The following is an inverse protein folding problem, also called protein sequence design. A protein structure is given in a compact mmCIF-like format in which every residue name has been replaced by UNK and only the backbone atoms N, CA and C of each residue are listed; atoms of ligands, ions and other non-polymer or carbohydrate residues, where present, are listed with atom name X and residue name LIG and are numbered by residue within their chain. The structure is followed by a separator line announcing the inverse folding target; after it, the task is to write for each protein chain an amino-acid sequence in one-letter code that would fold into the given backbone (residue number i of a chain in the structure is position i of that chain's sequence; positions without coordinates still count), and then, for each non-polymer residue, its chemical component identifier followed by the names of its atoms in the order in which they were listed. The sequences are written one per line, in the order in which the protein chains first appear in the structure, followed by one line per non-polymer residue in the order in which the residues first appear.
data_IF_219094278786
#
_entry.id   IF_219094278786
#
_cell.length_a   1.000
_cell.length_b   1.000
_cell.length_c   1.000
_cell.angle_alpha   90.00
_cell.angle_beta   90.00
_cell.angle_gamma   90.00
#
_symmetry.space_group_name_H-M   'P 1'
#
loop_
_entity.id
_entity.type
_entity.pdbx_description
1 polymer ?
#
# COMPACT_ATOMS: atom_id res chain seq x y z
N UNK A 1 -5.18 -5.65 -16.06
CA UNK A 1 -3.58 -6.30 -15.78
C UNK A 1 -3.23 -6.05 -14.16
N UNK A 2 -3.30 -4.68 -13.89
CA UNK A 2 -2.81 -4.49 -12.62
C UNK A 2 -4.16 -3.17 -11.80
N UNK A 3 -4.15 -3.03 -10.70
CA UNK A 3 -4.17 -1.76 -10.15
C UNK A 3 -3.19 -1.12 -8.93
N UNK A 4 -3.07 0.19 -9.35
CA UNK A 4 -1.76 1.07 -7.81
C UNK A 4 -3.06 0.97 -7.07
N UNK A 5 -3.73 -0.06 -6.37
CA UNK A 5 -4.59 0.37 -5.18
C UNK A 5 -4.57 1.18 -3.85
N UNK A 6 -3.25 1.80 -3.74
CA UNK A 6 -2.59 2.30 -2.74
C UNK A 6 -1.41 3.23 -3.42
N UNK A 7 -1.20 4.69 -3.53
CA UNK A 7 0.05 4.83 -3.86
C UNK A 7 0.28 5.96 -3.37
N UNK A 8 1.50 5.97 -3.02
CA UNK A 8 2.85 6.61 -1.84
C UNK A 8 2.54 6.97 -0.52
N UNK A 9 1.74 5.99 0.12
CA UNK A 9 1.48 5.89 1.38
C UNK A 9 2.69 6.28 2.49
N UNK A 10 3.63 6.42 1.73
CA UNK A 10 4.82 6.76 2.77
C UNK A 10 5.88 7.70 2.91
N UNK A 11 6.16 8.39 4.14
CA UNK A 11 7.27 9.25 3.71
C UNK A 11 8.74 8.55 3.56
N UNK A 12 9.46 9.47 3.33
CA UNK A 12 11.38 8.53 3.24
C UNK A 12 11.79 8.22 4.41
N UNK A 13 11.19 8.55 5.59
CA UNK A 13 12.01 7.31 6.52
C UNK A 13 10.82 6.06 6.86
N UNK A 14 9.86 5.24 6.27
CA UNK A 14 9.10 4.45 6.03
C UNK A 14 7.94 5.10 7.03
N UNK A 15 7.88 5.88 8.06
CA UNK A 15 6.40 6.06 8.73
C UNK A 15 5.12 6.72 7.61
N UNK A 16 3.74 6.59 7.58
CA UNK A 16 2.54 6.50 7.00
C UNK A 16 2.76 8.26 6.36
N UNK A 17 2.31 8.76 5.62
CA UNK A 17 1.85 10.01 5.17
C UNK A 17 1.10 10.38 5.71
N UNK A 18 0.90 11.48 6.35
CA UNK A 18 -0.24 12.73 6.62
C UNK A 18 -1.06 12.87 5.72
N UNK A 19 -2.20 12.07 5.61
CA UNK A 19 -3.35 12.07 4.60
C UNK A 19 -4.77 12.36 5.09
N UNK A 20 -5.82 12.66 4.56
CA UNK A 20 -6.91 12.90 4.46
C UNK A 20 -7.48 11.55 4.76
N UNK A 21 -7.14 10.58 3.82
CA UNK A 21 -7.36 8.94 4.22
C UNK A 21 -6.60 8.67 5.94
N UNK A 22 -5.70 8.97 5.77
CA UNK A 22 -5.37 8.45 7.02
C UNK A 22 -5.37 9.37 8.73
N UNK A 23 -6.20 10.53 8.18
CA UNK A 23 -6.36 11.59 9.23
C UNK A 23 -8.34 10.73 9.61
N UNK A 24 -8.46 10.79 8.71
CA UNK A 24 -10.29 10.35 8.55
C UNK A 24 -10.72 8.96 8.89
N UNK A 25 -9.94 7.86 8.18
CA UNK A 25 -10.60 6.86 8.47
C UNK A 25 -9.11 5.72 9.19
N UNK A 26 -7.72 6.29 9.80
CA UNK A 26 -7.00 5.79 10.32
C UNK A 26 -5.66 4.54 9.55
N UNK A 27 -5.37 3.99 10.13
CA UNK A 27 -4.31 3.13 9.09
C UNK A 27 -5.20 2.13 8.59
N UNK A 28 -6.06 1.48 9.21
CA UNK A 28 -6.84 0.60 8.70
C UNK A 28 -7.83 0.52 7.12
N UNK A 29 -7.66 1.99 6.93
CA UNK A 29 -7.67 2.37 5.70
C UNK A 29 -7.32 1.55 4.12
N UNK A 30 -5.52 1.75 4.50
CA UNK A 30 -4.75 0.87 3.63
C UNK A 30 -5.24 -0.45 3.73
N UNK A 31 -5.81 -1.20 4.30
CA UNK A 31 -6.74 -2.76 4.13
C UNK A 31 -7.52 -2.72 4.02
N UNK A 32 -8.67 -1.64 3.79
CA UNK A 32 -9.85 -1.92 3.65
C UNK A 32 -9.99 -1.40 2.43
N UNK A 33 -8.93 -0.55 1.66
CA UNK A 33 -8.96 0.03 0.17
C UNK A 33 -8.82 -1.55 -0.72
N UNK A 34 -7.67 -2.39 -0.27
CA UNK A 34 -7.30 -3.81 -0.76
C UNK A 34 -8.68 -4.65 -0.80
N UNK A 35 -9.09 -4.47 0.27
CA UNK A 35 -10.56 -5.53 0.70
C UNK A 35 -11.73 -4.85 -0.38
N UNK A 36 -11.66 -3.76 -0.85
CA UNK A 36 -12.95 -3.07 -1.18
C UNK A 36 -12.54 -3.54 -2.95
N UNK A 37 -11.07 -3.36 -3.14
CA UNK A 37 -10.58 -3.31 -4.69
C UNK A 37 -10.87 -4.77 -4.89
N UNK A 38 -10.55 -5.64 -3.90
CA UNK A 38 -10.81 -6.98 -4.47
C UNK A 38 -12.39 -7.80 -4.28
N UNK A 39 -12.96 -7.06 -3.65
CA UNK A 39 -14.30 -7.42 -3.70
C UNK A 39 -15.19 -6.79 -5.02
N UNK A 40 -14.55 -5.48 -5.51
CA UNK A 40 -15.06 -5.17 -6.31
C UNK A 40 -14.35 -5.91 -8.06
N UNK A 41 -13.34 -6.49 -8.39
CA UNK A 41 -12.60 -7.30 -9.08
C UNK A 41 -12.21 -8.09 -8.60
N UNK A 42 -12.44 -9.69 -8.28
CA UNK A 42 -11.53 -10.89 -7.97
C UNK A 42 -10.38 -10.99 -8.30
N UNK A 43 -10.49 -10.96 -9.89
CA UNK A 43 -9.78 -11.59 -10.69
C UNK A 43 -8.40 -10.30 -11.27
N UNK A 44 -8.46 -9.24 -10.92
CA UNK A 44 -7.40 -8.10 -11.40
C UNK A 44 -6.30 -8.10 -10.19
N UNK A 45 -4.91 -8.12 -10.61
CA UNK A 45 -3.84 -8.26 -9.39
C UNK A 45 -3.99 -6.67 -9.05
N UNK A 46 -3.82 -6.80 -7.57
CA UNK A 46 -3.84 -5.30 -6.27
C UNK A 46 -2.38 -5.00 -6.20
N UNK A 47 -1.70 -3.83 -6.31
CA UNK A 47 -0.78 -3.36 -5.98
C UNK A 47 -0.35 -2.14 -4.90
N UNK A 48 0.76 -2.76 -4.07
CA UNK A 48 0.96 -1.33 -3.53
C UNK A 48 1.88 -0.46 -4.15
N UNK A 49 2.28 1.04 -4.99
CA UNK A 49 3.16 1.69 -5.24
C UNK A 49 3.72 3.01 -5.04
N UNK A 50 5.12 2.53 -4.66
CA UNK A 50 5.68 4.05 -4.56
C UNK A 50 6.91 4.52 -4.99
N UNK A 51 7.34 5.39 -4.80
CA UNK A 51 9.01 5.71 -5.06
C UNK A 51 10.18 5.48 -4.16
N UNK A 52 11.58 5.48 -4.74
CA UNK A 52 12.51 5.30 -3.51
C UNK A 52 12.12 3.95 -2.58
N UNK A 53 11.81 2.86 -3.20
CA UNK A 53 11.44 2.02 -2.64
C UNK A 53 13.02 1.14 -1.95
N UNK A 54 14.10 1.91 -3.24
CA UNK A 54 14.94 0.89 -2.67
C UNK A 54 16.08 1.45 -1.56
N UNK A 55 15.52 2.63 -1.24
CA UNK A 55 16.17 3.67 -0.06
C UNK A 55 15.69 2.34 1.04
N UNK A 56 16.92 2.49 2.08
CA UNK A 56 16.65 1.02 2.97
C UNK A 56 15.36 1.62 4.38
N UNK A 57 15.39 2.78 4.56
CA UNK A 57 14.17 3.43 5.31
C UNK A 57 12.39 2.85 4.48
N UNK A 58 12.86 3.22 3.35
CA UNK A 58 11.20 3.17 2.84
C UNK A 58 11.01 2.18 2.37
N UNK A 59 11.99 1.28 2.30
CA UNK A 59 12.44 -0.36 1.56
C UNK A 59 11.57 -1.01 2.78
N UNK A 60 11.79 -0.81 4.37
CA UNK A 60 11.69 -1.08 5.51
C UNK A 60 10.27 -0.94 5.41
N UNK A 61 9.35 0.21 5.48
CA UNK A 61 7.87 0.83 5.49
C UNK A 61 7.45 0.50 4.60
N UNK A 62 7.96 0.50 3.97
CA UNK A 62 7.02 -0.53 2.36
C UNK A 62 6.90 -2.33 2.69
N UNK A 63 7.69 -2.67 3.25
CA UNK A 63 7.81 -4.42 3.62
C UNK A 63 6.75 -4.39 4.86
N UNK A 64 6.79 -3.75 5.73
CA UNK A 64 6.00 -3.43 7.10
C UNK A 64 4.47 -3.30 6.45
N UNK A 65 3.63 -2.36 6.05
CA UNK A 65 3.17 -1.91 5.20
C UNK A 65 2.21 -3.09 4.57
N UNK A 66 2.81 -3.79 3.35
CA UNK A 66 2.30 -4.89 3.19
C UNK A 66 2.27 -5.69 3.66
N UNK A 67 2.59 -6.56 4.85
CA UNK A 67 2.75 -7.08 6.13
C UNK A 67 1.38 -7.20 6.66
N UNK A 68 1.42 -5.94 7.15
CA UNK A 68 0.12 -5.39 8.15
C UNK A 68 -1.22 -5.39 7.14
N UNK A 69 -1.31 -4.78 5.81
CA UNK A 69 -2.21 -5.22 4.88
C UNK A 69 -2.95 -6.55 4.67
N UNK A 70 -1.74 -7.55 4.70
CA UNK A 70 -1.89 -8.94 4.06
C UNK A 70 -2.53 -9.33 5.63
N UNK A 71 -2.01 -9.27 6.52
CA UNK A 71 -2.40 -10.02 7.71
C UNK A 71 -3.66 -8.97 8.69
N UNK A 72 -3.92 -8.25 7.90
CA UNK A 72 -5.35 -7.09 8.15
C UNK A 72 -6.81 -8.40 7.20
N UNK A 73 -6.30 -8.98 6.36
CA UNK A 73 -6.83 -9.39 5.18
C UNK A 73 -7.25 -8.72 3.82
N UNK A 74 -6.30 -7.95 3.56
CA UNK A 74 -6.27 -7.19 2.18
C UNK A 74 -5.39 -7.92 1.29
N UNK A 75 -5.97 -8.08 -0.02
CA UNK A 75 -5.49 -8.76 -0.86
C UNK A 75 -4.38 -7.89 -1.45
N UNK A 76 -2.99 -8.09 -1.05
CA UNK A 76 -1.84 -7.76 -2.25
C UNK A 76 -1.14 -8.50 -3.16
N UNK A 77 -0.81 -8.36 -4.39
CA UNK A 77 -0.30 -9.50 -5.13
C UNK A 77 0.82 -8.70 -5.60
N UNK A 78 1.31 -7.27 -5.60
CA UNK A 78 2.30 -7.18 -6.35
C UNK A 78 2.34 -5.62 -5.60
N UNK A 79 4.19 -5.53 -5.62
CA UNK A 79 4.34 -4.07 -5.61
C UNK A 79 5.04 -3.51 -6.58
N UNK A 80 4.75 -2.17 -6.68
CA UNK A 80 5.02 -1.27 -7.99
C UNK A 80 6.48 -0.37 -7.05
N UNK A 81 7.67 0.02 -7.81
CA UNK A 81 8.39 0.86 -7.97
C UNK A 81 8.74 1.29 -9.35
N UNK A 82 8.47 2.70 -8.59
CA UNK A 82 8.50 3.74 -10.09
C UNK A 82 9.66 4.25 -10.40
N UNK A 83 10.53 4.13 -9.43
CA UNK A 83 12.09 3.74 -10.67
C UNK A 83 12.31 5.57 -11.43
N UNK A 84 12.26 6.10 -11.12
CA UNK A 84 12.84 7.39 -11.28
C UNK A 84 14.18 7.78 -10.91
#
# INVERSE_FOLDING_TARGET
YDWDVVNEALNEDGTLRQSIFLNTLGESYLADAFKLAAKADPKVDLYYNDYNNEEPKKREGTINLIKKVRAAGGKVDGLGIQSH
#
